data_IF_909583487485
#
_entry.id   IF_909583487485
#
_cell.length_a   1.000
_cell.length_b   1.000
_cell.length_c   1.000
_cell.angle_alpha   90.00
_cell.angle_beta   90.00
_cell.angle_gamma   90.00
#
_symmetry.space_group_name_H-M   'P 1'
#
loop_
_entity.id
_entity.type
_entity.pdbx_description
1 polymer ?
#
# COMPACT_ATOMS: atom_id res chain seq x y z
N UNK A 1 -10.66 2.61 2.73
CA UNK A 1 -11.34 3.00 1.81
C UNK A 1 -12.05 3.82 2.08
N UNK A 2 -12.02 5.46 1.32
CA UNK A 2 -13.05 6.39 1.78
C UNK A 2 -13.43 6.98 0.12
N UNK A 3 -14.95 6.34 -0.29
CA UNK A 3 -15.48 6.21 -1.30
C UNK A 3 -15.85 7.84 -2.04
N UNK A 4 -16.63 8.71 -0.78
CA UNK A 4 -16.40 10.00 -1.24
C UNK A 4 -15.21 11.01 -1.72
N UNK A 5 -13.63 10.35 -2.02
CA UNK A 5 -13.07 11.16 -2.04
C UNK A 5 -12.01 10.36 -2.67
N UNK A 6 -12.45 9.51 -3.16
CA UNK A 6 -12.07 8.53 -3.87
C UNK A 6 -10.60 7.45 -3.94
N UNK A 7 -10.77 7.55 -2.45
CA UNK A 7 -9.08 7.34 -2.23
C UNK A 7 -8.60 5.70 -1.18
N UNK A 8 -7.92 4.94 -0.92
CA UNK A 8 -7.51 4.03 0.18
C UNK A 8 -6.08 4.37 0.59
N UNK A 9 -6.47 4.38 1.60
CA UNK A 9 -4.91 4.32 2.49
C UNK A 9 -4.88 3.18 3.28
N UNK A 10 -3.22 2.58 3.12
CA UNK A 10 -2.54 1.52 3.95
C UNK A 10 -1.81 2.13 4.98
N UNK A 11 -2.89 1.47 6.45
CA UNK A 11 -2.23 2.28 7.06
C UNK A 11 -0.92 1.32 7.84
N UNK A 12 -0.30 0.42 7.13
CA UNK A 12 0.72 -0.54 7.77
C UNK A 12 1.85 -0.26 7.21
N UNK A 13 2.08 0.65 6.36
CA UNK A 13 2.94 1.55 5.42
C UNK A 13 2.91 2.87 5.12
N UNK A 14 1.64 3.60 5.38
CA UNK A 14 1.56 4.95 5.36
C UNK A 14 1.28 5.16 3.51
N UNK A 15 0.78 3.99 2.96
CA UNK A 15 0.42 4.39 1.27
C UNK A 15 -0.70 5.26 1.17
N UNK A 16 -0.85 5.92 0.36
CA UNK A 16 -1.75 6.36 0.16
C UNK A 16 -2.16 6.66 -1.28
N UNK A 17 -3.72 5.66 -1.81
CA UNK A 17 -3.80 6.02 -3.39
C UNK A 17 -4.81 6.44 -3.73
N UNK A 18 -5.13 7.51 -4.61
CA UNK A 18 -6.28 8.35 -4.83
C UNK A 18 -6.95 7.71 -6.01
N UNK A 19 -6.72 6.41 -6.63
CA UNK A 19 -7.49 5.94 -7.15
C UNK A 19 -8.42 4.50 -6.62
N UNK A 20 -8.98 5.37 -6.44
CA UNK A 20 -10.17 3.70 -5.61
C UNK A 20 -10.85 3.00 -6.47
N UNK A 21 -11.40 3.16 -7.76
CA UNK A 21 -11.75 2.89 -8.72
C UNK A 21 -11.07 1.74 -9.15
N UNK A 22 -9.62 2.05 -9.33
CA UNK A 22 -8.49 1.04 -9.75
C UNK A 22 -8.22 -0.13 -8.72
N UNK A 23 -8.34 0.36 -8.01
CA UNK A 23 -8.08 -0.52 -6.50
C UNK A 23 -8.72 -1.62 -6.56
N UNK A 24 -10.10 -1.60 -6.36
CA UNK A 24 -11.41 -2.03 -6.56
C UNK A 24 -11.44 -2.91 -8.08
N UNK A 25 -11.18 -2.38 -9.03
CA UNK A 25 -10.92 -3.39 -10.15
C UNK A 25 -10.21 -3.93 -10.31
N UNK A 26 -8.80 -4.33 -8.92
CA UNK A 26 -8.01 -5.22 -9.21
C UNK A 26 -6.43 -5.04 -9.47
N UNK A 27 -6.44 -3.73 -9.32
CA UNK A 27 -4.96 -2.80 -9.57
C UNK A 27 -4.76 -2.41 -8.42
N UNK A 28 -3.92 -3.46 -7.75
CA UNK A 28 -3.28 -3.56 -6.27
C UNK A 28 -1.97 -3.79 -6.33
N UNK A 29 -1.15 -4.17 -7.49
CA UNK A 29 0.20 -4.45 -7.60
C UNK A 29 0.86 -3.03 -6.95
N UNK A 30 0.82 -2.23 -7.34
CA UNK A 30 1.44 -1.25 -5.98
C UNK A 30 1.71 -1.18 -4.36
N UNK A 31 0.31 -1.53 -4.11
CA UNK A 31 -0.09 -1.65 -2.89
C UNK A 31 1.16 -3.11 -2.34
N UNK A 32 0.95 -3.94 -3.31
CA UNK A 32 1.80 -5.27 -2.85
C UNK A 32 3.31 -5.00 -2.66
N UNK A 33 3.69 -4.41 -4.36
CA UNK A 33 5.41 -3.91 -3.92
C UNK A 33 5.63 -3.07 -2.77
N UNK A 34 4.58 -2.27 -2.20
CA UNK A 34 5.08 -1.29 -1.34
C UNK A 34 5.33 -1.99 0.30
N UNK A 35 4.31 -3.27 0.44
CA UNK A 35 4.21 -3.91 1.37
C UNK A 35 5.45 -4.92 1.66
N UNK A 36 6.01 -5.70 0.51
CA UNK A 36 7.01 -6.52 0.19
C UNK A 36 8.70 -5.26 0.60
N UNK A 37 8.47 -4.21 -0.08
CA UNK A 37 9.90 -3.26 0.25
C UNK A 37 9.79 -3.04 1.89
N UNK A 38 8.42 -2.72 1.99
CA UNK A 38 8.82 -2.19 3.99
C UNK A 38 9.14 -3.47 4.38
N UNK A 39 8.62 -4.73 4.34
CA UNK A 39 9.28 -5.83 4.99
C UNK A 39 10.38 -6.53 5.16
N UNK A 40 10.54 -6.28 3.82
CA UNK A 40 12.22 -6.40 3.26
C UNK A 40 13.19 -5.47 4.36
N UNK A 41 12.70 -4.09 4.43
CA UNK A 41 13.75 -3.23 4.85
C UNK A 41 13.65 -3.07 6.29
N UNK A 42 12.42 -3.70 6.99
CA UNK A 42 12.08 -3.78 8.64
C UNK A 42 13.21 -5.64 8.95
N UNK A 43 13.34 -6.05 8.04
CA UNK A 43 13.91 -7.59 7.79
C UNK A 43 15.63 -7.57 7.71
N UNK A 44 16.83 -6.12 6.66
CA UNK A 44 17.18 -6.18 6.77
C UNK A 44 17.85 -5.19 8.16
N UNK A 45 17.12 -4.32 8.76
CA UNK A 45 17.36 -3.48 9.46
C UNK A 45 17.63 -4.17 10.80
N UNK A 46 16.50 -5.19 10.91
CA UNK A 46 16.42 -6.43 12.30
C UNK A 46 17.79 -6.98 12.00
N UNK A 47 18.62 -7.70 11.07
CA UNK A 47 19.51 -8.86 10.69
C UNK A 47 21.39 -8.02 11.12
N UNK A 48 21.24 -6.36 11.49
CA UNK A 48 22.41 -6.18 11.86
C UNK A 48 22.64 -5.54 13.62
#
# INVERSE_FOLDING_TARGET
YNWPQGRVTDHRIGLTSYNLDAVINGEIDEFIEALQLAENTEKMANNG
#
